data_IF_862664084278
#
_entry.id   IF_862664084278
#
_cell.length_a   1.000
_cell.length_b   1.000
_cell.length_c   1.000
_cell.angle_alpha   90.00
_cell.angle_beta   90.00
_cell.angle_gamma   90.00
#
_symmetry.space_group_name_H-M   'P 1'
#
loop_
_entity.id
_entity.type
_entity.pdbx_description
1 polymer ?
#
# COMPACT_ATOMS: atom_id res chain seq x y z
N UNK A 1 12.20 11.26 33.22
CA UNK A 1 11.68 11.56 32.39
C UNK A 1 11.74 12.05 31.58
N UNK A 2 11.76 11.41 30.09
CA UNK A 2 12.54 11.84 29.08
C UNK A 2 11.01 12.98 28.09
N UNK A 3 11.13 13.71 28.08
CA UNK A 3 10.29 14.93 27.81
C UNK A 3 10.66 14.98 26.00
N UNK A 4 10.44 13.97 25.44
CA UNK A 4 10.60 14.37 24.01
C UNK A 4 10.47 14.49 22.94
N UNK A 5 8.58 15.01 23.06
CA UNK A 5 7.67 14.90 21.90
C UNK A 5 7.88 16.77 21.69
N UNK A 6 8.44 17.07 20.37
CA UNK A 6 8.71 18.24 19.72
C UNK A 6 7.97 18.31 18.62
N UNK A 7 8.03 17.49 17.88
CA UNK A 7 7.61 17.11 16.38
C UNK A 7 6.54 16.49 16.02
N UNK A 8 5.83 16.76 15.15
CA UNK A 8 4.70 15.53 14.55
C UNK A 8 5.58 14.07 14.72
N UNK A 9 6.42 13.62 13.84
CA UNK A 9 7.51 12.62 14.15
C UNK A 9 7.57 11.78 15.50
N UNK A 10 7.78 12.77 16.36
CA UNK A 10 8.13 12.42 17.88
C UNK A 10 6.94 12.12 18.37
N UNK A 11 5.37 12.36 18.26
CA UNK A 11 3.93 12.12 18.50
C UNK A 11 3.93 10.77 17.58
N UNK A 12 4.23 10.70 16.59
CA UNK A 12 4.34 9.43 15.47
C UNK A 12 4.77 8.44 15.82
N UNK A 13 5.91 8.98 16.54
CA UNK A 13 7.04 7.36 17.29
C UNK A 13 6.91 7.00 18.31
N UNK A 14 5.64 8.16 19.41
CA UNK A 14 5.29 7.86 20.62
C UNK A 14 4.39 7.05 20.53
N UNK A 15 3.07 6.83 19.13
CA UNK A 15 2.05 6.30 19.26
C UNK A 15 2.40 4.99 18.79
N UNK A 16 3.57 4.55 18.19
CA UNK A 16 4.20 3.43 18.22
C UNK A 16 4.01 2.58 19.00
N UNK A 17 4.52 3.16 19.79
CA UNK A 17 4.98 2.85 21.27
C UNK A 17 4.06 1.88 22.00
N UNK A 18 2.62 2.73 21.96
CA UNK A 18 1.67 1.67 22.16
C UNK A 18 0.85 0.44 22.39
N UNK A 19 1.57 0.18 21.00
CA UNK A 19 1.35 -1.39 20.34
C UNK A 19 2.56 -2.29 20.78
N UNK A 20 2.20 -3.36 21.06
CA UNK A 20 3.09 -4.52 21.48
C UNK A 20 3.90 -4.84 20.10
N UNK A 21 5.39 -4.48 20.70
CA UNK A 21 6.25 -5.21 19.73
C UNK A 21 6.08 -6.23 18.36
N UNK A 22 5.34 -6.95 18.97
CA UNK A 22 4.93 -8.55 18.45
C UNK A 22 3.66 -8.01 17.09
N UNK A 23 3.08 -6.69 17.23
CA UNK A 23 1.72 -6.07 16.56
C UNK A 23 2.86 -5.03 15.53
N UNK A 24 4.05 -4.94 15.28
CA UNK A 24 4.41 -3.69 14.40
C UNK A 24 4.64 -4.74 13.17
N UNK A 25 4.13 -4.08 12.20
CA UNK A 25 4.39 -4.41 10.70
C UNK A 25 4.71 -3.50 9.75
N UNK A 26 4.67 -2.01 10.07
CA UNK A 26 4.86 -0.87 9.41
C UNK A 26 6.50 -0.27 9.46
N UNK A 27 7.36 -0.88 11.00
CA UNK A 27 8.78 -0.44 10.92
C UNK A 27 9.19 -1.73 10.80
N UNK A 28 10.73 -0.79 10.56
CA UNK A 28 12.08 -1.80 10.82
C UNK A 28 12.56 -2.80 11.58
N UNK A 29 11.12 -2.24 12.81
CA UNK A 29 11.21 -3.56 13.74
C UNK A 29 10.18 -4.83 13.40
N UNK A 30 9.18 -4.69 12.33
CA UNK A 30 8.09 -5.26 11.76
C UNK A 30 9.06 -6.45 10.92
N UNK A 31 9.73 -5.65 10.12
CA UNK A 31 11.01 -6.59 9.13
C UNK A 31 11.33 -7.83 9.46
N UNK A 32 11.68 -8.21 10.28
CA UNK A 32 11.87 -9.75 10.89
C UNK A 32 10.62 -10.87 10.71
N UNK A 33 9.33 -9.92 11.18
CA UNK A 33 8.36 -10.68 10.92
C UNK A 33 7.96 -11.24 9.67
N UNK A 34 8.00 -10.36 9.00
CA UNK A 34 8.20 -10.56 7.41
C UNK A 34 9.16 -11.12 6.76
N UNK A 35 10.08 -11.24 7.11
CA UNK A 35 11.36 -11.89 6.92
C UNK A 35 11.04 -13.67 6.90
N UNK A 36 10.34 -14.00 8.12
CA UNK A 36 9.96 -15.11 8.88
C UNK A 36 9.08 -15.51 7.98
N UNK A 37 8.13 -14.94 7.87
CA UNK A 37 6.79 -15.29 7.08
C UNK A 37 7.02 -15.46 5.56
N UNK A 38 7.63 -14.84 4.70
CA UNK A 38 8.02 -15.14 3.25
C UNK A 38 9.13 -16.14 3.42
N UNK A 39 10.13 -16.18 4.23
CA UNK A 39 11.31 -17.62 3.95
C UNK A 39 10.51 -18.76 4.15
N UNK A 40 9.02 -19.19 4.36
CA UNK A 40 8.23 -20.48 4.09
C UNK A 40 7.65 -19.98 2.70
N UNK A 41 7.81 -20.75 1.78
CA UNK A 41 7.37 -20.62 0.12
C UNK A 41 6.41 -21.68 0.22
N UNK A 42 6.26 -22.39 0.83
CA UNK A 42 5.17 -23.68 0.81
C UNK A 42 4.07 -23.26 1.85
N UNK A 43 3.38 -21.93 2.06
CA UNK A 43 2.32 -21.73 3.18
C UNK A 43 1.51 -21.84 1.99
N UNK A 44 -0.05 -21.67 2.20
CA UNK A 44 -1.13 -21.65 1.56
C UNK A 44 -1.44 -20.18 1.36
N UNK A 45 -0.71 -19.11 1.09
CA UNK A 45 -0.83 -18.13 1.19
C UNK A 45 -1.78 -17.78 -0.61
N UNK A 46 -2.67 -17.30 -0.66
CA UNK A 46 -3.01 -16.98 -2.12
C UNK A 46 -2.18 -15.87 -2.59
N UNK A 47 -2.07 -14.88 -1.85
CA UNK A 47 -1.07 -14.00 -2.58
C UNK A 47 0.72 -14.52 -3.00
N UNK A 48 0.53 -15.59 -2.44
CA UNK A 48 2.43 -16.06 -2.73
C UNK A 48 1.97 -16.34 -4.89
N UNK A 49 0.62 -16.70 -5.40
CA UNK A 49 0.57 -17.31 -6.84
C UNK A 49 1.04 -16.35 -7.30
N UNK A 50 1.85 -16.46 -8.49
CA UNK A 50 2.56 -15.69 -9.70
C UNK A 50 1.62 -14.93 -10.55
N UNK A 51 0.54 -14.39 -9.59
CA UNK A 51 -0.71 -13.68 -10.38
C UNK A 51 -0.63 -12.48 -10.29
N UNK A 52 -1.01 -11.22 -10.92
CA UNK A 52 -1.41 -9.96 -10.52
C UNK A 52 -2.68 -9.58 -10.71
N UNK A 53 -2.83 -9.05 -9.26
CA UNK A 53 -4.17 -8.68 -8.90
C UNK A 53 -4.69 -8.26 -10.25
N UNK A 54 -6.48 -8.71 -10.32
CA UNK A 54 -7.39 -8.75 -11.51
C UNK A 54 -8.18 -6.87 -11.67
N UNK A 55 -8.06 -5.90 -10.15
CA UNK A 55 -7.68 -4.84 -10.88
C UNK A 55 -6.99 -4.08 -11.29
N UNK A 56 -5.81 -4.06 -11.12
CA UNK A 56 -4.59 -3.95 -11.56
C UNK A 56 -4.66 -3.76 -13.14
N UNK A 57 -4.99 -5.46 -13.35
CA UNK A 57 -4.84 -5.55 -15.00
C UNK A 57 -6.43 -5.02 -15.52
N UNK A 58 -7.27 -5.03 -14.54
CA UNK A 58 -8.02 -4.07 -15.26
C UNK A 58 -7.94 -2.51 -15.80
N UNK A 59 -7.08 -1.80 -14.55
CA UNK A 59 -7.30 -0.63 -14.83
C UNK A 59 -6.40 -0.55 -15.85
N UNK A 60 -5.64 -1.44 -16.56
CA UNK A 60 -4.45 -1.40 -17.50
C UNK A 60 -4.83 -1.45 -19.05
N UNK A 61 -5.92 -2.35 -18.96
CA UNK A 61 -6.25 -3.16 -19.57
C UNK A 61 -7.61 -2.04 -20.43
N UNK A 62 -8.10 -1.36 -19.43
CA UNK A 62 -9.21 -0.10 -19.88
C UNK A 62 -8.64 1.23 -19.96
N UNK A 63 -7.30 1.25 -19.85
CA UNK A 63 -6.65 2.12 -20.48
C UNK A 63 -7.29 3.55 -19.17
N UNK A 64 -7.08 3.52 -17.80
CA UNK A 64 -7.45 4.39 -16.91
C UNK A 64 -5.87 4.87 -16.79
N UNK A 65 -5.09 3.79 -16.75
CA UNK A 65 -3.64 4.03 -16.09
C UNK A 65 -2.49 3.67 -17.56
N UNK A 66 -1.94 4.90 -17.97
CA UNK A 66 -1.13 4.60 -18.68
C UNK A 66 0.24 4.32 -18.53
N UNK A 67 1.34 3.25 -19.14
CA UNK A 67 2.72 3.14 -18.84
C UNK A 67 3.57 4.47 -18.40
N UNK A 68 4.24 4.49 -17.59
CA UNK A 68 5.03 5.66 -16.89
C UNK A 68 5.97 4.74 -15.36
N UNK A 69 6.46 5.93 -14.72
CA UNK A 69 6.95 5.85 -13.35
C UNK A 69 5.76 4.98 -12.47
N UNK A 70 6.39 3.66 -11.44
CA UNK A 70 5.20 3.26 -10.48
C UNK A 70 5.86 3.02 -9.76
N UNK A 71 5.55 3.38 -8.48
CA UNK A 71 5.62 2.63 -6.82
C UNK A 71 5.19 1.81 -6.96
N UNK A 72 5.06 0.40 -6.32
CA UNK A 72 4.69 -0.58 -5.60
C UNK A 72 5.24 -0.66 -4.19
N UNK A 73 4.03 -0.81 -3.02
CA UNK A 73 4.48 -0.77 -1.89
C UNK A 73 4.44 -1.68 -1.01
N UNK A 74 5.38 -2.49 -0.27
CA UNK A 74 4.86 -3.57 0.26
C UNK A 74 4.88 -4.69 -0.98
N UNK A 75 6.05 -4.69 -1.77
CA UNK A 75 6.02 -5.63 -3.15
C UNK A 75 5.79 -6.97 -2.95
N UNK A 76 6.45 -7.50 -1.38
CA UNK A 76 6.38 -9.10 -1.34
C UNK A 76 7.05 -9.70 -2.39
N UNK A 77 6.88 -11.21 -3.14
CA UNK A 77 7.49 -11.43 -4.04
C UNK A 77 7.05 -10.73 -5.50
N UNK A 78 6.81 -9.64 -5.48
CA UNK A 78 6.91 -9.06 -7.06
C UNK A 78 5.98 -8.94 -8.21
N UNK A 79 4.89 -9.57 -7.50
CA UNK A 79 4.00 -9.97 -8.62
C UNK A 79 3.51 -9.21 -9.49
N UNK A 80 2.61 -7.88 -9.26
CA UNK A 80 2.31 -6.97 -9.67
C UNK A 80 3.31 -6.51 -10.03
N UNK A 81 4.90 -6.01 -9.55
CA UNK A 81 6.14 -5.41 -10.28
C UNK A 81 6.41 -5.92 -11.49
N UNK A 82 5.97 -7.25 -11.48
CA UNK A 82 6.70 -7.78 -12.63
C UNK A 82 5.07 -7.61 -13.80
N UNK A 83 4.04 -7.44 -12.88
CA UNK A 83 3.08 -7.58 -14.06
C UNK A 83 3.33 -6.03 -15.12
N UNK A 84 3.76 -5.03 -14.15
CA UNK A 84 3.65 -3.25 -14.35
C UNK A 84 4.72 -3.62 -15.49
N UNK A 85 5.96 -4.19 -14.98
CA UNK A 85 6.97 -3.88 -15.93
C UNK A 85 6.87 -4.33 -17.24
N UNK A 86 6.40 -5.90 -17.81
CA UNK A 86 5.74 -6.33 -18.65
C UNK A 86 5.24 -5.87 -19.48
N UNK A 87 4.39 -4.82 -19.10
CA UNK A 87 3.45 -3.52 -19.55
C UNK A 87 4.35 -2.33 -19.54
N UNK A 88 5.41 -2.21 -19.74
CA UNK A 88 6.29 -1.32 -19.98
C UNK A 88 6.73 -0.33 -18.87
N UNK A 89 6.00 -0.29 -17.67
CA UNK A 89 6.18 0.48 -16.13
C UNK A 89 7.82 0.44 -16.28
N UNK A 90 7.99 1.81 -15.46
CA UNK A 90 9.18 1.69 -15.16
C UNK A 90 9.29 1.46 -13.34
N UNK A 91 9.72 0.30 -13.03
CA UNK A 91 8.66 0.27 -11.49
C UNK A 91 9.99 0.64 -10.46
N UNK A 92 9.77 0.95 -9.40
CA UNK A 92 10.60 1.01 -8.06
C UNK A 92 9.59 0.05 -6.94
N UNK A 93 10.03 -0.95 -6.69
CA UNK A 93 9.39 -1.48 -5.85
C UNK A 93 9.93 -1.99 -4.32
N UNK A 94 9.07 -1.73 -3.05
CA UNK A 94 9.87 -1.97 -1.55
C UNK A 94 9.02 -2.41 -1.39
N UNK A 95 10.00 -3.12 0.05
CA UNK A 95 9.47 -3.98 0.85
C UNK A 95 10.39 -4.40 1.69
N UNK A 96 10.09 -4.39 2.96
CA UNK A 96 10.80 -4.69 4.54
C UNK A 96 11.45 -5.98 4.68
N UNK A 97 10.87 -6.85 3.94
CA UNK A 97 11.51 -8.13 3.48
C UNK A 97 12.96 -8.60 3.04
N UNK A 98 13.96 -8.83 3.36
CA UNK A 98 14.98 -9.03 2.43
C UNK A 98 14.76 -10.92 1.99
N UNK A 99 13.85 -11.58 2.44
CA UNK A 99 13.14 -12.96 1.70
C UNK A 99 12.35 -12.36 0.57
N UNK A 100 11.67 -11.78 1.11
CA UNK A 100 11.02 -10.99 -0.26
C UNK A 100 11.23 -10.43 -1.10
N UNK A 101 12.13 -9.83 -1.19
CA UNK A 101 12.95 -9.03 -2.33
C UNK A 101 13.57 -10.07 -3.09
N UNK A 102 14.40 -11.17 -2.18
CA UNK A 102 15.26 -12.26 -3.19
C UNK A 102 14.29 -13.36 -3.71
N UNK A 103 13.13 -13.33 -3.28
CA UNK A 103 12.00 -14.17 -3.93
C UNK A 103 11.77 -13.02 -5.41
N UNK A 104 10.99 -11.60 -5.29
CA UNK A 104 10.87 -11.04 -5.98
C UNK A 104 12.09 -10.82 -7.60
N UNK A 105 13.67 -10.48 -6.96
CA UNK A 105 14.37 -10.57 -7.72
C UNK A 105 14.67 -11.86 -9.26
N UNK A 106 14.11 -13.28 -7.78
CA UNK A 106 14.40 -14.71 -8.75
C UNK A 106 13.38 -14.30 -9.73
N UNK A 107 12.15 -14.01 -9.27
CA UNK A 107 10.97 -14.18 -10.56
C UNK A 107 10.99 -13.37 -11.41
N UNK A 108 12.11 -11.44 -10.81
CA UNK A 108 12.24 -10.64 -12.08
C UNK A 108 13.49 -11.34 -13.44
N UNK A 109 14.68 -12.41 -12.96
CA UNK A 109 15.14 -12.69 -13.55
C UNK A 109 14.83 -13.97 -14.56
N UNK A 110 14.03 -14.49 -13.94
CA UNK A 110 13.36 -15.53 -14.66
C UNK A 110 12.40 -14.81 -15.65
N UNK A 111 12.50 -13.72 -15.51
CA UNK A 111 10.68 -13.24 -16.47
C UNK A 111 11.64 -11.84 -17.64
N UNK A 112 12.87 -12.04 -16.78
CA UNK A 112 13.82 -11.02 -18.06
C UNK A 112 13.41 -9.60 -17.71
N UNK A 113 12.80 -9.15 -16.87
CA UNK A 113 12.06 -8.14 -16.04
C UNK A 113 13.18 -6.91 -15.69
N UNK A 114 13.52 -6.30 -16.74
CA UNK A 114 15.42 -5.04 -16.33
C UNK A 114 14.69 -3.83 -15.68
N UNK A 115 13.02 -3.35 -15.97
CA UNK A 115 12.78 -2.30 -15.16
C UNK A 115 12.57 -1.96 -14.26
N UNK A 116 12.80 -3.40 -13.27
CA UNK A 116 12.18 -3.07 -11.77
C UNK A 116 13.75 -2.79 -11.14
N UNK A 117 13.74 -1.59 -10.34
CA UNK A 117 14.25 -1.62 -9.09
C UNK A 117 13.87 -2.37 -8.02
N UNK A 118 14.34 -3.05 -6.95
CA UNK A 118 13.44 -3.52 -5.80
C UNK A 118 14.56 -2.99 -4.46
N UNK A 119 13.80 -2.13 -3.55
CA UNK A 119 14.46 -1.64 -2.42
C UNK A 119 14.08 -2.24 -1.41
N UNK A 120 15.18 -2.33 -0.42
CA UNK A 120 14.83 -2.79 1.10
C UNK A 120 14.69 -1.21 2.03
N UNK A 121 13.39 -1.29 2.90
CA UNK A 121 13.50 -0.54 3.91
C UNK A 121 12.27 -0.63 4.21
N UNK A 122 12.19 1.01 4.88
CA UNK A 122 10.48 1.16 5.72
C UNK A 122 10.29 2.62 4.00
N UNK A 123 8.88 2.05 3.52
CA UNK A 123 8.87 3.15 2.47
C UNK A 123 8.64 4.88 2.80
N UNK A 124 8.35 4.69 3.98
CA UNK A 124 8.19 6.36 5.01
C UNK A 124 9.65 6.81 4.82
N UNK A 125 10.36 5.77 4.98
CA UNK A 125 11.63 6.39 5.36
C UNK A 125 12.85 6.90 3.80
N UNK A 126 12.43 6.14 2.70
CA UNK A 126 12.75 5.64 1.61
C UNK A 126 11.96 7.00 0.44
N UNK A 127 10.85 7.31 0.69
CA UNK A 127 10.09 8.37 0.51
C UNK A 127 10.23 9.49 0.58
N UNK A 128 10.56 9.98 1.79
CA UNK A 128 11.13 10.94 2.09
C UNK A 128 11.81 12.08 1.60
N UNK A 129 11.25 13.51 1.68
CA UNK A 129 12.03 14.22 0.67
C UNK A 129 13.22 14.14 0.83
N UNK A 130 13.73 14.78 -0.55
CA UNK A 130 15.22 14.12 -0.85
C UNK A 130 15.63 12.77 -0.64
N UNK A 131 14.92 11.91 -0.60
CA UNK A 131 14.97 10.55 -0.31
C UNK A 131 14.90 9.64 -2.18
N UNK A 132 15.86 8.10 -1.64
CA UNK A 132 15.96 8.16 -3.81
C UNK A 132 14.56 7.72 -3.87
N UNK A 133 13.43 7.67 -3.67
CA UNK A 133 12.56 6.96 -3.99
C UNK A 133 11.38 8.54 -3.55
N UNK A 134 11.58 10.05 -3.96
CA UNK A 134 10.58 11.02 -3.61
C UNK A 134 9.52 11.17 -5.12
N UNK A 135 9.77 10.35 -5.78
CA UNK A 135 9.06 10.94 -6.64
C UNK A 135 9.39 11.25 -7.50
N UNK A 136 8.44 12.30 -8.85
CA UNK A 136 6.94 11.81 -8.82
C UNK A 136 7.29 10.52 -9.18
N UNK A 137 5.46 9.67 -9.39
CA UNK A 137 5.29 8.58 -10.12
C UNK A 137 4.08 8.62 -10.28
N UNK A 138 3.59 8.05 -11.86
CA UNK A 138 2.35 8.57 -12.00
C UNK A 138 1.22 6.99 -12.19
N UNK A 139 2.01 6.10 -10.96
CA UNK A 139 1.33 5.15 -10.17
C UNK A 139 1.44 5.01 -8.76
N UNK A 140 1.29 4.49 -7.98
CA UNK A 140 1.43 4.37 -6.93
C UNK A 140 0.15 3.05 -6.45
N UNK A 141 1.16 1.82 -6.06
CA UNK A 141 0.36 0.49 -5.98
C UNK A 141 0.55 -0.45 -4.43
N UNK A 142 -0.36 -0.43 -4.17
CA UNK A 142 -0.47 -0.96 -2.62
C UNK A 142 -1.51 -2.19 -2.71
N UNK A 143 -0.87 -3.20 -2.75
CA UNK A 143 -1.31 -4.69 -2.94
C UNK A 143 -1.48 -5.25 -0.91
N UNK A 144 -1.79 -4.69 -0.21
CA UNK A 144 -2.02 -5.13 1.20
C UNK A 144 -0.76 -4.75 2.15
N UNK A 145 -0.06 -3.69 1.94
CA UNK A 145 0.33 -2.85 2.69
C UNK A 145 -0.34 -1.94 3.75
N UNK A 146 -1.50 -1.56 3.59
CA UNK A 146 -1.94 0.05 4.24
C UNK A 146 -3.02 -0.62 5.25
N UNK A 147 -3.90 -2.01 5.27
CA UNK A 147 -4.60 -2.29 6.03
C UNK A 147 -3.28 -2.92 7.41
N UNK A 148 -2.13 -3.01 7.22
CA UNK A 148 -1.16 -2.95 8.35
C UNK A 148 -0.57 -2.10 9.03
N UNK A 149 -1.37 -0.77 8.40
CA UNK A 149 -0.52 0.16 9.07
C UNK A 149 -1.82 0.32 10.60
N UNK A 150 -1.06 0.78 11.49
CA UNK A 150 -1.80 1.17 13.02
C UNK A 150 -2.76 3.09 12.53
N UNK A 151 -3.43 3.02 12.98
CA UNK A 151 -4.39 4.64 12.50
C UNK A 151 -3.58 5.77 12.69
N UNK A 152 -2.50 6.36 13.48
CA UNK A 152 -1.54 7.31 13.61
C UNK A 152 -0.76 7.02 12.04
N UNK A 153 -0.65 6.43 11.65
CA UNK A 153 0.43 5.99 10.46
C UNK A 153 -0.13 6.49 9.29
N UNK A 154 -1.78 6.40 9.43
CA UNK A 154 -2.76 6.61 7.79
C UNK A 154 -1.93 8.10 7.89
N UNK A 155 -1.89 9.54 8.78
CA UNK A 155 -1.11 10.62 8.52
C UNK A 155 0.22 10.62 7.33
N UNK A 156 1.51 9.27 7.77
CA UNK A 156 2.18 9.78 7.35
C UNK A 156 2.06 8.93 5.92
N UNK A 157 1.11 7.82 5.38
CA UNK A 157 0.99 7.52 4.29
C UNK A 157 -0.10 8.30 3.42
N UNK A 158 -1.18 9.14 4.01
CA UNK A 158 -1.45 10.03 3.09
C UNK A 158 0.01 11.13 2.71
N UNK A 159 0.71 11.49 3.46
CA UNK A 159 1.77 12.72 3.40
C UNK A 159 3.12 12.17 2.62
N UNK A 160 2.64 10.64 2.29
CA UNK A 160 3.81 10.00 1.29
C UNK A 160 2.72 10.04 -0.34
N UNK A 161 1.91 9.63 -0.57
CA UNK A 161 0.86 10.11 -1.49
C UNK A 161 1.04 10.72 -2.13
N UNK A 162 1.08 11.90 -0.65
CA UNK A 162 0.92 13.46 -1.05
C UNK A 162 1.78 14.63 -1.82
N UNK A 163 3.42 13.75 -1.31
CA UNK A 163 4.29 14.09 -2.30
C UNK A 163 4.86 13.68 -3.48
N UNK A 164 4.70 11.57 -3.43
CA UNK A 164 5.35 10.93 -4.47
C UNK A 164 4.68 11.43 -6.08
N UNK A 165 2.82 11.29 -5.88
CA UNK A 165 2.11 10.94 -6.73
C UNK A 165 2.31 12.16 -7.67
N UNK A 166 2.72 12.19 -9.11
CA UNK A 166 2.26 13.25 -9.64
C UNK A 166 0.91 13.65 -10.06
N UNK A 167 1.01 15.63 -10.34
CA UNK A 167 -0.88 15.31 -10.65
C UNK A 167 -1.05 15.01 -11.73
N UNK A 168 -2.40 14.58 -11.35
CA UNK A 168 -2.93 13.67 -12.50
C UNK A 168 -2.41 12.33 -12.52
N UNK A 169 -1.70 11.95 -11.74
CA UNK A 169 -1.08 10.32 -11.26
C UNK A 169 -2.50 9.37 -10.38
N UNK A 170 -2.30 8.06 -10.38
CA UNK A 170 -2.98 7.67 -9.99
C UNK A 170 -2.80 6.68 -8.77
N UNK A 171 -3.39 6.77 -7.29
CA UNK A 171 -3.26 5.55 -6.47
C UNK A 171 -4.08 4.93 -6.89
N UNK A 172 -3.80 2.95 -6.50
CA UNK A 172 -4.39 2.21 -6.38
C UNK A 172 -4.07 1.82 -5.15
N UNK A 173 -5.04 0.66 -4.55
CA UNK A 173 -5.01 0.00 -3.53
C UNK A 173 -6.09 -0.93 -3.14
N UNK A 174 -5.06 -2.16 -2.84
CA UNK A 174 -6.07 -3.44 -2.55
C UNK A 174 -5.74 -3.74 -1.12
N UNK A 175 -7.00 -3.99 -0.20
CA UNK A 175 -7.23 -3.77 1.41
C UNK A 175 -8.12 -5.02 1.48
N UNK A 176 -8.14 -5.25 3.22
CA UNK A 176 -8.77 -5.36 3.65
C UNK A 176 -10.48 -5.14 4.31
N UNK A 177 -11.45 -5.42 3.77
CA UNK A 177 -12.61 -4.93 3.31
C UNK A 177 -13.39 -5.89 4.73
N UNK A 178 -13.93 -4.93 5.39
CA UNK A 178 -14.99 -4.90 6.56
C UNK A 178 -16.47 -5.79 6.16
N UNK A 179 -17.42 -6.15 6.92
CA UNK A 179 -18.83 -6.91 6.89
C UNK A 179 -18.29 -8.34 6.52
N UNK A 180 -19.89 -8.73 5.93
CA UNK A 180 -19.98 -9.88 5.49
C UNK A 180 -18.82 -10.37 4.41
N UNK A 181 -18.42 -11.32 4.46
CA UNK A 181 -17.39 -11.89 3.28
C UNK A 181 -16.05 -11.44 3.66
N UNK A 182 -15.86 -10.32 4.46
CA UNK A 182 -15.07 -9.54 4.63
C UNK A 182 -13.49 -10.31 5.63
N UNK A 183 -12.43 -9.77 6.04
CA UNK A 183 -10.87 -10.47 6.42
C UNK A 183 -10.51 -8.66 7.50
N UNK A 184 -10.05 -9.24 8.86
CA UNK A 184 -9.56 -8.59 9.11
C UNK A 184 -9.81 -8.04 10.61
N UNK A 185 -9.52 -6.65 11.26
CA UNK A 185 -10.02 -6.59 12.47
C UNK A 185 -11.06 -4.80 12.07
N UNK A 186 -12.22 -5.03 12.77
CA UNK A 186 -13.78 -4.10 12.50
C UNK A 186 -13.18 -3.23 14.41
N UNK A 187 -12.50 -3.20 14.68
CA UNK A 187 -12.59 -2.72 16.41
C UNK A 187 -11.80 -1.09 15.97
N UNK A 188 -13.12 -0.24 16.40
CA UNK A 188 -12.38 1.24 16.04
C UNK A 188 -11.44 1.25 16.39
N UNK A 189 -10.67 2.36 15.88
CA UNK A 189 -8.90 2.96 16.67
C UNK A 189 -8.99 3.42 17.63
N UNK A 190 -9.67 3.28 18.85
CA UNK A 190 -9.46 3.83 19.97
C UNK A 190 -9.07 2.39 20.78
N UNK A 191 -10.16 1.70 19.95
CA UNK A 191 -9.85 0.20 20.59
C UNK A 191 -8.70 -0.72 20.53
N UNK A 192 -8.27 -0.30 19.42
CA UNK A 192 -6.65 -0.52 18.79
C UNK A 192 -5.83 -0.57 19.29
N UNK A 193 -5.54 1.33 20.13
CA UNK A 193 -4.78 1.87 20.87
C UNK A 193 -4.86 0.81 22.44
N UNK A 194 -5.97 0.85 23.01
CA UNK A 194 -6.49 -0.20 24.07
C UNK A 194 -6.18 -1.34 24.25
N UNK A 195 -5.62 -2.04 23.16
CA UNK A 195 -5.68 -3.54 22.87
C UNK A 195 -3.93 -3.52 22.78
N UNK A 196 -3.74 -2.52 21.96
CA UNK A 196 -2.01 -2.62 21.45
C UNK A 196 -1.42 -3.53 20.23
N UNK A 197 -2.90 -3.95 19.44
CA UNK A 197 -2.62 -4.50 18.26
C UNK A 197 -3.34 -4.72 16.97
N UNK A 198 -3.29 -4.95 16.22
CA UNK A 198 -4.02 -4.56 14.80
C UNK A 198 -4.44 -5.78 14.66
N UNK A 199 -4.58 -7.33 15.13
CA UNK A 199 -5.22 -8.63 14.84
C UNK A 199 -5.39 -8.37 13.64
N UNK A 200 -4.37 -8.71 13.30
CA UNK A 200 -3.55 -9.84 11.76
C UNK A 200 -4.10 -8.79 10.61
N UNK A 201 -4.63 -6.83 10.80
CA UNK A 201 -4.58 -6.24 9.92
C UNK A 201 -5.97 -5.53 9.74
N UNK A 202 -6.27 -4.34 9.70
CA UNK A 202 -7.54 -3.49 9.55
C UNK A 202 -8.62 -3.66 8.74
N UNK A 203 -9.67 -3.98 8.61
CA UNK A 203 -10.74 -4.30 7.97
C UNK A 203 -11.39 -2.55 7.55
N UNK A 204 -11.55 -1.85 6.53
CA UNK A 204 -12.44 -0.91 6.10
C UNK A 204 -13.80 -1.39 5.73
N UNK A 205 -14.68 -0.15 5.64
CA UNK A 205 -15.74 0.27 4.84
C UNK A 205 -15.53 0.96 3.62
N UNK A 206 -16.68 0.76 2.70
CA UNK A 206 -15.96 1.75 1.60
C UNK A 206 -16.04 3.07 1.77
N UNK A 207 -17.00 3.80 3.28
CA UNK A 207 -17.17 4.75 3.24
C UNK A 207 -15.71 5.34 4.21
N UNK A 208 -15.58 4.18 5.38
CA UNK A 208 -14.13 4.84 5.45
C UNK A 208 -13.04 5.03 4.68
N UNK A 209 -12.57 4.45 3.38
CA UNK A 209 -11.70 4.38 2.37
C UNK A 209 -12.19 6.04 1.97
N UNK A 210 -13.37 6.73 1.60
CA UNK A 210 -13.55 7.80 0.96
C UNK A 210 -13.36 8.49 2.31
N UNK A 211 -13.36 8.26 3.44
CA UNK A 211 -12.77 9.42 4.13
C UNK A 211 -11.58 9.60 4.64
N UNK A 212 -11.02 8.58 4.44
CA UNK A 212 -9.78 8.64 4.16
C UNK A 212 -8.65 8.92 2.96
N UNK A 213 -8.91 9.02 1.89
CA UNK A 213 -8.62 9.17 0.76
C UNK A 213 -9.23 10.37 -0.15
N UNK A 214 -10.42 10.31 -0.17
CA UNK A 214 -10.62 12.14 -0.45
C UNK A 214 -10.95 12.76 0.43
N UNK A 215 -10.42 12.68 1.38
CA UNK A 215 -10.71 13.79 2.38
C UNK A 215 -10.76 14.99 1.85
N UNK A 216 -10.94 16.04 2.22
CA UNK A 216 -10.66 18.02 2.04
C UNK A 216 -9.20 18.15 2.58
N UNK A 217 -8.90 18.84 1.48
CA UNK A 217 -7.44 19.52 2.13
C UNK A 217 -7.77 20.70 2.85
N UNK A 218 -7.57 21.29 3.64
CA UNK A 218 -7.83 22.02 4.15
C UNK A 218 -7.41 23.57 3.38
N UNK A 219 -8.83 23.96 2.44
CA UNK A 219 -8.40 24.43 1.49
C UNK A 219 -9.74 25.86 2.55
N UNK A 220 -8.40 26.96 2.69
CA UNK A 220 -8.91 28.70 2.55
C UNK A 220 -10.45 28.58 2.09
N UNK A 221 -11.32 29.06 3.10
CA UNK A 221 -13.21 29.06 2.82
C UNK A 221 -13.78 29.43 1.93
N UNK A 222 -13.41 29.13 0.87
CA UNK A 222 -13.99 29.18 -0.84
C UNK A 222 -14.06 27.99 -1.79
N UNK A 223 -13.13 27.11 -1.37
CA UNK A 223 -13.67 25.74 -2.78
C UNK A 223 -13.33 24.85 -1.60
N UNK A 224 -14.02 23.62 -1.72
CA UNK A 224 -13.20 22.58 -0.87
C UNK A 224 -12.86 21.88 -2.29
N UNK A 225 -11.81 21.40 -2.43
CA UNK A 225 -10.90 20.95 -3.62
C UNK A 225 -10.61 19.64 -2.99
N UNK A 226 -11.51 18.78 -3.39
CA UNK A 226 -10.64 17.29 -3.04
C UNK A 226 -9.64 16.87 -3.82
N UNK A 227 -8.40 15.95 -2.91
CA UNK A 227 -7.41 16.75 -3.16
C UNK A 227 -6.65 15.13 -3.90
N UNK A 228 -7.81 13.98 -3.99
CA UNK A 228 -7.97 12.78 -4.84
C UNK A 228 -9.35 12.47 -5.13
N UNK A 229 -9.41 12.59 -6.77
CA UNK A 229 -11.05 12.22 -7.31
C UNK A 229 -10.86 10.22 -7.23
N UNK A 230 -12.10 9.79 -6.68
CA UNK A 230 -12.34 8.52 -6.80
C UNK A 230 -13.05 8.20 -8.07
N UNK A 231 -12.03 7.00 -8.64
CA UNK A 231 -12.11 6.40 -9.78
C UNK A 231 -13.00 5.24 -9.78
N UNK A 232 -12.69 4.48 -9.26
CA UNK A 232 -13.68 3.21 -8.57
C UNK A 232 -13.21 3.05 -7.56
N UNK A 233 -13.89 2.47 -6.36
CA UNK A 233 -14.04 1.45 -5.37
C UNK A 233 -14.99 0.92 -5.58
N UNK A 234 -14.72 -0.84 -5.04
CA UNK A 234 -15.29 -1.93 -5.61
C UNK A 234 -14.93 -2.65 -4.40
N UNK A 235 -16.20 -4.12 -4.37
CA UNK A 235 -15.07 -5.58 -3.87
C UNK A 235 -14.09 -6.27 -4.86
N UNK A 236 -13.33 -6.80 -4.48
CA UNK A 236 -12.76 -7.54 -5.29
C UNK A 236 -13.35 -8.64 -6.11
N UNK A 237 -13.40 -8.95 -7.32
CA UNK A 237 -13.77 -9.98 -7.92
C UNK A 237 -12.91 -11.32 -7.32
N UNK A 238 -14.27 -12.40 -7.39
CA UNK A 238 -13.50 -14.10 -6.44
C UNK A 238 -13.10 -14.28 -8.40
N UNK A 239 -11.89 -14.36 -8.13
CA UNK A 239 -11.09 -15.42 -9.12
C UNK A 239 -10.83 -16.50 -8.92
N UNK A 240 -11.25 -17.79 -10.27
CA UNK A 240 -11.42 -18.91 -9.58
C UNK A 240 -9.46 -19.15 -9.63
N UNK A 241 -9.32 -20.44 -9.34
CA UNK A 241 -7.97 -20.92 -8.54
C UNK A 241 -6.86 -21.10 -10.58
N UNK A 242 -7.90 -21.48 -11.42
CA UNK A 242 -7.39 -21.58 -12.40
C UNK A 242 -7.09 -20.62 -13.02
N UNK A 243 -7.50 -19.29 -13.07
CA UNK A 243 -7.34 -17.62 -13.77
C UNK A 243 -5.79 -17.15 -13.66
N UNK A 244 -5.25 -16.87 -14.58
CA UNK A 244 -4.20 -15.75 -14.89
C UNK A 244 -3.82 -15.21 -13.92
N UNK A 245 -5.34 -14.42 -13.15
CA UNK A 245 -5.37 -13.29 -12.37
C UNK A 245 -5.66 -13.67 -10.64
N UNK A 246 -5.38 -13.43 -9.83
CA UNK A 246 -5.41 -13.23 -8.66
C UNK A 246 -6.67 -12.23 -8.35
N UNK A 247 -7.59 -12.35 -7.11
CA UNK A 247 -8.83 -12.13 -6.53
C UNK A 247 -9.44 -12.96 -5.93
N UNK A 248 -9.67 -11.91 -4.54
CA UNK A 248 -9.99 -12.72 -3.57
C UNK A 248 -11.53 -11.49 -2.74
N UNK A 249 -12.52 -11.87 -2.93
CA UNK A 249 -13.85 -10.82 -2.39
C UNK A 249 -14.02 -10.20 -0.96
N UNK A 250 -13.08 -11.29 -0.46
CA UNK A 250 -12.45 -10.02 1.19
C UNK A 250 -11.60 -8.70 0.96
N UNK A 251 -11.39 -8.74 -0.06
CA UNK A 251 -10.42 -6.97 -0.42
C UNK A 251 -11.47 -6.55 -1.06
N UNK A 252 -11.13 -4.64 -0.55
CA UNK A 252 -11.61 -3.69 -1.43
C UNK A 252 -10.34 -3.83 -2.65
N UNK A 253 -11.16 -3.27 -3.77
CA UNK A 253 -9.87 -2.73 -4.45
C UNK A 253 -9.98 -1.24 -4.85
N UNK A 254 -9.50 -0.18 -4.57
CA UNK A 254 -10.09 1.18 -5.00
C UNK A 254 -8.43 2.12 -5.97
N UNK A 255 -9.21 3.03 -7.04
CA UNK A 255 -8.68 3.43 -7.81
C UNK A 255 -9.07 4.91 -7.33
N UNK A 256 -8.28 5.70 -7.16
CA UNK A 256 -8.16 7.43 -6.88
C UNK A 256 -7.06 8.32 -7.93
N UNK A 257 -7.65 9.46 -8.27
CA UNK A 257 -6.35 9.95 -9.27
C UNK A 257 -6.36 11.29 -8.01
N UNK A 258 -5.04 11.87 -8.52
CA UNK A 258 -4.40 12.95 -7.70
C UNK A 258 -5.32 13.98 -8.69
N UNK A 259 -5.79 14.98 -7.98
CA UNK A 259 -6.47 16.22 -9.04
C UNK A 259 -4.96 17.13 -9.27
N UNK A 260 -5.14 17.08 -11.00
CA UNK A 260 -4.19 18.28 -11.91
C UNK A 260 -4.04 19.22 -11.01
N UNK A 261 -2.93 20.26 -10.27
CA UNK A 261 -2.54 21.24 -10.11
C UNK A 261 -3.14 21.87 -10.59
N UNK A 262 -3.87 23.36 -10.11
CA UNK A 262 -3.92 24.64 -11.04
C UNK A 262 -2.50 25.14 -11.04
N UNK A 263 -1.80 25.11 -12.45
CA UNK A 263 -0.62 25.58 -13.56
C UNK A 263 -1.03 27.09 -12.44
#
# INVERSE_FOLDING_TARGET
>A
MDRNVRTTDDVLALMDGLFAPEADRWTTGGASWWDAFYADRSKPVPFFADKPDENLDAYLRQGWIAPGRALELGCGPGRNALHLASLGFDVDAVDLSPAALAWARERAEKAGAGSIRFHLGDAFALTAAEAPLAGPYDLIYDSGCFHHLPPHRRISYLALLERCLAPGGHFALTCFAAGEGGMGSELPDSDLYLTGGLHGGLAYTDDELRHVFSGLTEATETTETEWMEEVELRRMNDEAPESPLFGEPFLWTALFRKAAGQG
#
